data_IF_865440663080
#
_entry.id   IF_865440663080
#
_cell.length_a   1.000
_cell.length_b   1.000
_cell.length_c   1.000
_cell.angle_alpha   90.00
_cell.angle_beta   90.00
_cell.angle_gamma   90.00
#
_symmetry.space_group_name_H-M   'P 1'
#
loop_
_entity.id
_entity.type
_entity.pdbx_description
1 polymer ?
#
# COMPACT_ATOMS: atom_id res chain seq x y z
N UNK A 1 -3.38 39.98 63.19
CA UNK A 1 -3.04 39.83 61.71
C UNK A 1 -3.26 38.81 61.53
N UNK A 2 -4.60 38.67 60.50
CA UNK A 2 -5.60 38.09 60.37
C UNK A 2 -5.65 36.68 58.98
N UNK A 3 -5.78 35.46 59.78
CA UNK A 3 -6.49 34.52 59.10
C UNK A 3 -6.97 34.35 58.08
N UNK A 4 -7.63 35.24 57.49
CA UNK A 4 -8.36 35.88 55.81
C UNK A 4 -7.47 35.71 54.85
N UNK A 5 -5.97 36.50 54.63
CA UNK A 5 -5.30 36.79 54.02
C UNK A 5 -4.92 34.84 53.28
N UNK A 6 -4.67 33.85 54.02
CA UNK A 6 -3.96 32.57 53.66
C UNK A 6 -5.42 31.92 52.97
N UNK A 7 -6.38 32.20 52.92
CA UNK A 7 -7.72 31.34 52.54
C UNK A 7 -7.27 31.67 51.45
N UNK A 8 -7.19 33.14 50.37
CA UNK A 8 -7.40 33.41 49.22
C UNK A 8 -6.33 32.95 48.36
N UNK A 9 -5.25 33.10 48.86
CA UNK A 9 -4.28 32.34 48.00
C UNK A 9 -4.24 30.48 47.36
N UNK A 10 -5.39 29.95 48.21
CA UNK A 10 -5.30 28.79 48.13
C UNK A 10 -6.69 28.41 47.03
N UNK A 11 -7.63 29.45 46.79
CA UNK A 11 -8.95 29.29 46.15
C UNK A 11 -8.23 29.45 44.41
N UNK A 12 -7.03 30.69 44.75
CA UNK A 12 -6.44 31.05 43.33
C UNK A 12 -5.71 29.59 42.92
N UNK A 13 -4.95 29.29 43.87
CA UNK A 13 -4.37 28.01 43.12
C UNK A 13 -4.47 26.89 42.55
N UNK A 14 -6.19 26.39 42.95
CA UNK A 14 -6.68 25.47 42.46
C UNK A 14 -7.32 25.78 40.99
N UNK A 15 -7.84 27.17 41.07
CA UNK A 15 -8.09 27.56 39.36
C UNK A 15 -7.47 27.72 38.75
N UNK A 16 -6.74 27.65 38.64
CA UNK A 16 -5.42 27.42 37.40
C UNK A 16 -4.65 26.43 36.84
N UNK A 17 -4.98 25.32 37.89
CA UNK A 17 -4.54 24.07 37.17
C UNK A 17 -5.22 23.25 36.51
N UNK A 18 -6.64 23.39 35.95
CA UNK A 18 -7.83 23.08 35.21
C UNK A 18 -7.69 23.13 33.70
N UNK A 19 -6.82 24.36 33.41
CA UNK A 19 -6.64 24.80 31.77
C UNK A 19 -5.48 23.64 31.15
N UNK A 20 -5.52 22.80 31.42
CA UNK A 20 -4.24 21.52 30.78
C UNK A 20 -5.58 20.51 29.91
N UNK A 21 -5.34 20.86 28.63
CA UNK A 21 -5.81 19.44 27.85
C UNK A 21 -7.19 19.67 27.66
N UNK A 22 -8.00 21.05 27.32
CA UNK A 22 -9.06 20.88 26.33
C UNK A 22 -8.41 21.04 24.72
N UNK A 23 -7.49 19.94 23.96
CA UNK A 23 -7.37 19.96 22.89
C UNK A 23 -8.86 20.65 21.92
N UNK A 24 -8.90 21.45 21.31
CA UNK A 24 -9.70 22.33 20.43
C UNK A 24 -10.36 21.29 19.41
N UNK A 25 -11.37 20.73 20.12
CA UNK A 25 -12.65 19.95 19.49
C UNK A 25 -12.63 21.09 17.99
N UNK A 26 -12.13 20.73 16.91
CA UNK A 26 -11.98 21.26 15.47
C UNK A 26 -12.98 20.65 14.98
N UNK A 27 -14.64 21.37 15.17
CA UNK A 27 -15.60 20.81 14.92
C UNK A 27 -15.33 20.63 13.49
N UNK A 28 -15.35 19.60 13.11
CA UNK A 28 -14.87 19.27 11.56
C UNK A 28 -16.02 19.73 10.71
N UNK A 29 -15.77 20.27 9.86
CA UNK A 29 -16.95 21.36 8.71
C UNK A 29 -17.52 19.75 8.03
N UNK A 30 -18.56 19.71 8.41
CA UNK A 30 -19.27 18.07 7.21
C UNK A 30 -18.75 18.56 5.58
N UNK A 31 -18.55 17.13 5.21
CA UNK A 31 -18.24 17.72 3.80
C UNK A 31 -19.23 18.17 3.68
N UNK A 32 -19.62 18.57 2.26
CA UNK A 32 -20.44 18.90 1.88
C UNK A 32 -20.93 17.93 0.38
N UNK A 33 -21.90 17.42 0.54
CA UNK A 33 -22.84 16.33 0.04
C UNK A 33 -23.85 16.72 -1.13
N UNK A 34 -24.60 16.20 -1.98
CA UNK A 34 -26.03 16.14 -2.20
C UNK A 34 -26.77 14.62 -2.31
N UNK A 35 -27.25 14.48 -2.58
CA UNK A 35 -28.37 13.22 -2.12
C UNK A 35 -28.15 12.13 -2.94
N UNK A 36 -27.25 12.29 -4.33
CA UNK A 36 -26.49 10.88 -4.82
C UNK A 36 -24.69 10.72 -4.54
N UNK A 37 -24.60 11.57 -3.57
CA UNK A 37 -23.26 11.58 -2.75
C UNK A 37 -22.95 10.68 -1.65
N UNK A 38 -21.92 10.20 -1.16
CA UNK A 38 -21.44 9.78 0.29
C UNK A 38 -20.39 10.03 0.68
N UNK A 39 -20.12 10.71 1.80
CA UNK A 39 -19.22 11.63 1.91
C UNK A 39 -19.09 11.76 3.30
N UNK A 40 -17.46 12.21 3.86
CA UNK A 40 -17.47 12.21 5.57
C UNK A 40 -15.78 12.39 5.41
N UNK A 41 -15.22 11.87 6.44
CA UNK A 41 -13.65 12.21 7.03
C UNK A 41 -13.51 10.68 7.46
N UNK A 42 -12.38 10.34 6.75
CA UNK A 42 -11.61 9.25 7.68
C UNK A 42 -10.93 9.58 8.53
N UNK A 43 -10.33 9.10 10.03
CA UNK A 43 -9.47 9.62 11.16
C UNK A 43 -9.10 8.26 11.46
N UNK A 44 -7.93 8.85 11.83
CA UNK A 44 -7.15 7.88 12.64
C UNK A 44 -6.74 7.94 14.59
N UNK A 45 -5.63 7.88 14.61
CA UNK A 45 -5.47 7.85 16.46
C UNK A 45 -4.28 9.52 16.52
N UNK A 46 -3.98 9.78 15.18
CA UNK A 46 -3.24 10.71 15.10
C UNK A 46 -4.41 12.21 14.39
N UNK A 47 -5.64 11.94 14.40
CA UNK A 47 -6.35 13.06 13.68
C UNK A 47 -7.01 12.63 12.23
N UNK A 48 -6.90 13.44 10.94
CA UNK A 48 -7.40 12.80 10.05
C UNK A 48 -6.59 12.56 8.98
N UNK A 49 -6.53 11.14 8.34
CA UNK A 49 -5.96 10.49 7.36
C UNK A 49 -6.12 10.78 6.10
N UNK A 50 -4.62 11.50 5.54
CA UNK A 50 -4.85 11.65 4.09
C UNK A 50 -4.27 10.08 3.47
N UNK A 51 -4.58 10.05 2.03
CA UNK A 51 -4.27 8.91 0.98
C UNK A 51 -5.11 8.05 0.94
N UNK A 52 -6.15 7.78 1.82
CA UNK A 52 -6.77 6.38 2.52
C UNK A 52 -7.43 6.02 0.92
N UNK A 53 -7.48 4.80 0.81
CA UNK A 53 -8.70 3.95 -0.47
C UNK A 53 -9.69 4.30 0.57
N UNK A 54 -10.88 4.77 0.34
CA UNK A 54 -12.61 4.80 0.09
C UNK A 54 -13.14 3.73 -0.41
N UNK A 55 -13.89 2.41 -0.43
CA UNK A 55 -14.16 2.03 -1.33
C UNK A 55 -15.47 1.62 -0.75
N UNK A 56 -16.67 2.03 -1.66
CA UNK A 56 -18.46 1.78 -1.99
C UNK A 56 -18.11 0.93 -2.48
N UNK A 57 -19.10 -0.63 -1.81
CA UNK A 57 -19.38 -1.56 -2.84
C UNK A 57 -20.99 -1.63 -3.02
N UNK A 58 -21.57 -2.05 -3.87
CA UNK A 58 -22.60 -2.78 -3.85
C UNK A 58 -23.21 -4.36 -4.75
N UNK A 59 -23.59 -5.17 -4.42
CA UNK A 59 -23.89 -6.36 -4.85
C UNK A 59 -25.37 -6.58 -5.31
N UNK A 60 -26.20 -5.13 -5.41
CA UNK A 60 -27.67 -4.85 -6.08
C UNK A 60 -27.71 -5.12 -7.57
N UNK A 61 -27.00 -5.16 -8.13
CA UNK A 61 -26.38 -5.16 -9.50
C UNK A 61 -26.20 -6.80 -9.77
N UNK A 62 -26.77 -6.91 -11.01
CA UNK A 62 -26.40 -8.34 -11.39
C UNK A 62 -24.69 -8.87 -11.23
N UNK A 63 -24.15 -8.15 -11.42
CA UNK A 63 -22.61 -7.71 -11.11
C UNK A 63 -22.27 -6.82 -10.07
N UNK A 64 -21.20 -7.26 -9.29
CA UNK A 64 -20.61 -6.61 -8.26
C UNK A 64 -20.21 -5.08 -8.98
N UNK A 65 -20.68 -4.01 -8.04
CA UNK A 65 -20.15 -2.77 -8.67
C UNK A 65 -19.65 -2.23 -7.37
N UNK A 66 -18.58 -1.33 -7.61
CA UNK A 66 -17.58 -0.51 -6.53
C UNK A 66 -17.03 0.86 -7.35
N UNK A 67 -17.00 1.95 -6.42
CA UNK A 67 -16.30 2.69 -6.37
C UNK A 67 -15.43 3.14 -5.48
N UNK A 68 -14.33 3.80 -5.75
CA UNK A 68 -13.03 3.86 -5.13
C UNK A 68 -12.16 5.66 -5.47
N UNK A 69 -12.27 6.22 -4.07
CA UNK A 69 -11.33 7.43 -3.94
C UNK A 69 -10.82 7.31 -3.39
N UNK A 70 -10.32 8.59 -2.88
CA UNK A 70 -8.78 8.41 -1.84
C UNK A 70 -9.33 10.08 -0.66
N UNK A 71 -9.00 9.68 -0.08
CA UNK A 71 -9.14 11.03 1.30
C UNK A 71 -8.27 12.41 0.68
N UNK A 72 -8.78 13.59 1.00
CA UNK A 72 -7.17 14.60 0.73
C UNK A 72 -6.78 14.66 2.28
N UNK A 73 -5.84 15.84 2.43
CA UNK A 73 -4.80 15.87 3.31
C UNK A 73 -5.71 16.44 4.62
N UNK A 74 -6.44 16.79 4.43
CA UNK A 74 -7.58 16.39 5.86
C UNK A 74 -8.36 15.52 6.16
N UNK A 75 -8.28 14.25 5.67
CA UNK A 75 -9.24 13.47 5.74
C UNK A 75 -10.39 12.97 4.78
N UNK A 76 -10.77 13.90 3.95
CA UNK A 76 -12.55 13.86 3.56
C UNK A 76 -12.32 13.84 2.19
N UNK A 77 -13.06 12.59 2.09
CA UNK A 77 -13.54 12.13 0.80
C UNK A 77 -15.20 12.35 0.55
N UNK A 78 -15.61 12.15 -1.13
CA UNK A 78 -16.78 12.07 -1.62
C UNK A 78 -16.52 11.30 -2.48
N UNK A 79 -17.48 10.35 -3.17
CA UNK A 79 -17.26 9.31 -3.68
C UNK A 79 -18.90 9.83 -4.81
N UNK A 80 -18.50 11.07 -5.59
CA UNK A 80 -18.80 11.09 -7.34
C UNK A 80 -19.24 10.16 -7.90
N UNK A 81 -19.76 10.40 -8.73
CA UNK A 81 -20.21 9.51 -10.33
C UNK A 81 -18.56 9.43 -11.33
N UNK A 82 -17.39 9.86 -10.54
CA UNK A 82 -15.71 10.23 -11.19
C UNK A 82 -15.09 9.90 -10.63
N UNK A 83 -13.69 9.25 -11.13
CA UNK A 83 -12.21 8.59 -9.86
C UNK A 83 -11.15 9.28 -9.94
N UNK A 84 -10.21 9.06 -8.95
CA UNK A 84 -8.87 8.93 -8.76
C UNK A 84 -8.26 8.89 -7.48
N UNK A 85 -6.82 8.01 -7.67
CA UNK A 85 -6.35 7.02 -6.83
C UNK A 85 -5.13 7.34 -6.00
N UNK A 86 -4.88 6.99 -4.75
CA UNK A 86 -3.96 6.47 -4.15
C UNK A 86 -3.45 5.80 -2.14
N UNK A 87 -2.37 5.37 -1.83
CA UNK A 87 -2.18 4.66 -1.22
C UNK A 87 -1.62 4.52 0.67
N UNK A 88 -1.72 3.46 1.48
CA UNK A 88 -0.80 3.45 2.78
C UNK A 88 -1.68 3.02 4.20
N UNK A 89 -2.73 1.93 4.31
CA UNK A 89 -3.47 1.27 5.44
C UNK A 89 -4.15 0.58 5.25
N UNK A 90 -4.25 -0.19 6.37
CA UNK A 90 -4.64 -1.98 6.28
C UNK A 90 -6.64 -2.33 6.60
N UNK A 91 -6.84 -2.92 5.59
CA UNK A 91 -9.05 -2.42 5.46
C UNK A 91 -9.07 -2.46 7.07
N UNK A 92 -9.97 -1.45 7.26
CA UNK A 92 -10.87 -1.26 8.18
C UNK A 92 -12.21 -2.40 8.16
N UNK A 93 -13.06 -2.08 9.34
CA UNK A 93 -14.23 -3.46 9.35
C UNK A 93 -15.28 -2.43 8.17
N UNK A 94 -15.78 -3.52 6.87
CA UNK A 94 -16.86 -2.49 6.43
C UNK A 94 -17.53 -1.96 6.87
N UNK A 95 -19.06 -0.78 6.59
CA UNK A 95 -19.86 -0.38 7.04
C UNK A 95 -20.94 0.32 6.47
N UNK A 96 -22.14 0.01 6.41
CA UNK A 96 -23.08 0.06 5.49
C UNK A 96 -23.66 1.77 4.91
N UNK A 97 -24.10 1.65 4.32
CA UNK A 97 -23.94 3.35 3.49
C UNK A 97 -24.63 3.08 2.39
N UNK A 98 -25.46 4.10 2.48
CA UNK A 98 -26.47 4.73 1.26
C UNK A 98 -26.24 6.09 0.55
N UNK A 99 -26.19 6.22 -0.79
CA UNK A 99 -26.48 7.63 -1.59
C UNK A 99 -26.90 8.71 -0.48
N UNK A 100 -26.66 9.91 -0.25
CA UNK A 100 -26.75 11.30 0.66
C UNK A 100 -26.30 11.04 1.92
N UNK A 101 -25.54 10.07 2.54
CA UNK A 101 -25.04 9.88 3.93
C UNK A 101 -24.14 10.43 4.23
N UNK A 102 -24.22 10.87 5.20
CA UNK A 102 -22.29 11.64 6.12
C UNK A 102 -22.08 10.12 6.73
N UNK A 103 -21.17 9.80 6.03
CA UNK A 103 -20.31 8.29 6.35
C UNK A 103 -18.82 8.19 7.05
N UNK A 104 -18.48 9.04 8.24
CA UNK A 104 -17.60 9.56 9.04
C UNK A 104 -16.99 7.72 9.12
N UNK A 105 -15.66 7.54 8.50
CA UNK A 105 -15.02 5.87 8.47
C UNK A 105 -13.87 6.20 9.60
N UNK A 106 -13.45 5.21 10.47
CA UNK A 106 -12.10 5.15 10.91
C UNK A 106 -10.92 3.83 10.35
N UNK A 107 -9.91 4.74 10.12
CA UNK A 107 -8.63 3.54 9.81
C UNK A 107 -8.63 2.70 11.28
N UNK A 108 -7.89 1.93 10.89
CA UNK A 108 -7.43 0.86 11.71
C UNK A 108 -5.59 1.09 11.64
N UNK A 109 -4.93 1.15 12.54
CA UNK A 109 -3.46 0.83 12.36
C UNK A 109 -3.02 -0.39 12.04
N UNK A 110 -2.33 -0.61 11.26
CA UNK A 110 -1.68 -1.99 11.36
C UNK A 110 -0.90 -2.35 12.68
N UNK A 111 -0.85 -3.24 12.87
CA UNK A 111 -0.08 -4.18 13.78
C UNK A 111 1.51 -4.00 14.15
N UNK A 112 2.01 -3.56 13.17
CA UNK A 112 3.43 -3.81 12.60
C UNK A 112 3.63 -3.30 11.37
N UNK A 113 4.48 -3.46 10.56
CA UNK A 113 5.03 -2.93 9.13
C UNK A 113 4.92 -4.02 8.18
N UNK A 114 4.65 -4.96 9.23
CA UNK A 114 4.58 -6.36 7.91
C UNK A 114 3.33 -6.45 7.49
N UNK A 115 2.38 -6.34 8.28
CA UNK A 115 1.06 -6.63 8.47
C UNK A 115 0.50 -5.19 7.49
N UNK A 116 0.98 -4.25 7.44
CA UNK A 116 0.77 -3.19 6.31
C UNK A 116 1.28 -3.47 5.18
N UNK A 117 2.35 -3.98 5.12
CA UNK A 117 2.94 -4.01 3.60
C UNK A 117 2.28 -5.19 2.45
N UNK A 118 1.49 -6.11 3.32
CA UNK A 118 0.53 -6.87 2.66
C UNK A 118 -0.60 -6.29 1.86
N UNK A 119 -0.86 -4.70 2.43
CA UNK A 119 -2.07 -4.30 1.58
C UNK A 119 -1.50 -3.16 0.44
N UNK A 120 0.06 -3.08 0.09
CA UNK A 120 0.71 -2.54 -0.87
C UNK A 120 0.41 -3.49 -2.07
N UNK A 121 0.66 -2.30 -3.06
CA UNK A 121 0.08 -2.53 -4.42
C UNK A 121 1.37 -3.51 -4.76
N UNK A 122 1.09 -4.88 -5.46
CA UNK A 122 2.13 -5.14 -6.88
C UNK A 122 2.98 -4.81 -6.98
N UNK A 123 2.94 -2.92 -7.74
CA UNK A 123 3.75 -2.42 -8.45
C UNK A 123 4.92 -1.20 -6.78
N UNK A 124 4.27 -1.35 -5.81
CA UNK A 124 4.92 -0.99 -4.86
C UNK A 124 6.10 -1.92 -4.65
N UNK A 125 6.01 -3.07 -4.64
CA UNK A 125 6.65 -4.06 -4.08
C UNK A 125 8.01 -4.21 -5.30
N UNK A 126 7.18 -4.50 -6.50
CA UNK A 126 8.20 -4.71 -7.59
C UNK A 126 9.54 -3.43 -7.81
N UNK A 127 8.88 -2.13 -7.18
CA UNK A 127 9.46 -0.65 -7.79
C UNK A 127 10.90 -1.30 -6.38
N UNK A 128 10.77 -2.30 -5.51
CA UNK A 128 12.04 -2.37 -4.41
C UNK A 128 13.03 -3.37 -5.21
N UNK A 129 12.84 -4.07 -6.07
CA UNK A 129 13.76 -4.74 -6.93
C UNK A 129 14.81 -4.51 -7.09
N UNK A 130 16.22 -4.90 -6.77
CA UNK A 130 17.34 -4.11 -6.88
C UNK A 130 17.67 -4.25 -8.20
N UNK A 131 18.36 -3.01 -9.11
CA UNK A 131 19.18 -3.48 -10.41
C UNK A 131 20.40 -3.69 -10.32
N UNK A 132 21.03 -4.37 -11.08
CA UNK A 132 22.39 -4.94 -11.07
C UNK A 132 23.12 -3.55 -11.08
N UNK A 133 24.30 -3.44 -10.46
CA UNK A 133 25.08 -2.61 -10.56
C UNK A 133 26.06 -2.19 -12.00
N UNK A 134 26.08 -0.75 -12.06
CA UNK A 134 26.63 -1.04 -13.88
C UNK A 134 27.93 -1.51 -13.66
N UNK A 135 28.71 -1.94 -13.19
CA UNK A 135 30.40 -2.58 -13.66
C UNK A 135 29.75 -4.27 -13.48
N UNK A 136 28.31 -4.39 -13.26
CA UNK A 136 28.10 -5.98 -14.03
C UNK A 136 27.97 -6.10 -15.55
N UNK A 137 27.57 -4.83 -15.99
CA UNK A 137 27.23 -4.90 -17.63
C UNK A 137 28.28 -4.91 -18.43
N UNK A 138 28.27 -5.46 -19.50
CA UNK A 138 29.33 -5.48 -20.39
C UNK A 138 30.41 -6.50 -20.99
N UNK A 139 29.71 -7.37 -19.83
CA UNK A 139 30.68 -9.43 -20.46
C UNK A 139 31.41 -9.28 -19.23
N UNK A 140 31.46 -8.57 -17.81
CA UNK A 140 32.28 -8.75 -16.90
C UNK A 140 31.62 -9.57 -15.50
N UNK A 141 30.57 -9.80 -15.77
CA UNK A 141 29.69 -11.12 -15.18
C UNK A 141 29.00 -11.83 -15.43
N UNK A 142 27.95 -12.75 -15.27
CA UNK A 142 27.24 -13.70 -16.04
C UNK A 142 26.23 -12.64 -16.73
N UNK A 143 26.03 -11.50 -16.48
CA UNK A 143 25.12 -10.97 -17.59
C UNK A 143 25.47 -11.18 -18.70
N UNK A 144 25.04 -11.56 -19.95
CA UNK A 144 25.37 -11.70 -21.08
C UNK A 144 25.78 -10.07 -21.93
N UNK A 145 27.11 -10.53 -22.24
CA UNK A 145 27.81 -9.09 -23.27
C UNK A 145 27.10 -7.82 -23.97
N UNK A 146 26.09 -8.58 -24.35
CA UNK A 146 24.86 -8.04 -25.40
C UNK A 146 23.51 -7.08 -24.88
N UNK A 147 23.74 -7.45 -23.47
CA UNK A 147 23.02 -6.96 -22.85
C UNK A 147 22.82 -5.65 -21.96
N UNK A 148 22.67 -4.49 -22.61
CA UNK A 148 23.04 -3.39 -21.74
C UNK A 148 22.34 -3.18 -20.67
N UNK A 149 22.97 -1.65 -19.58
CA UNK A 149 22.17 -1.74 -18.34
C UNK A 149 20.58 -0.81 -19.40
N UNK A 150 20.40 -0.09 -19.67
CA UNK A 150 18.91 0.50 -20.98
C UNK A 150 18.18 -1.03 -21.03
N UNK A 151 18.86 -1.88 -21.83
CA UNK A 151 17.82 -3.16 -22.18
C UNK A 151 17.36 -4.05 -21.12
N UNK A 152 18.21 -4.12 -20.01
CA UNK A 152 18.21 -4.59 -18.53
C UNK A 152 16.68 -3.72 -18.88
N UNK A 153 16.92 -2.55 -18.56
CA UNK A 153 16.00 -2.08 -17.62
C UNK A 153 14.77 -1.78 -18.03
N UNK A 154 14.56 -1.49 -19.71
CA UNK A 154 13.67 -1.87 -20.51
C UNK A 154 12.47 -2.96 -20.71
N UNK A 155 13.80 -3.99 -20.22
CA UNK A 155 12.97 -5.36 -20.39
C UNK A 155 12.20 -6.12 -18.88
N UNK A 156 12.87 -5.60 -17.72
CA UNK A 156 12.46 -5.37 -16.40
C UNK A 156 11.40 -4.58 -16.12
N UNK A 157 11.37 -3.81 -16.64
CA UNK A 157 10.33 -2.68 -16.27
C UNK A 157 8.77 -3.10 -17.19
N UNK A 158 8.50 -3.30 -17.58
CA UNK A 158 6.99 -3.26 -18.78
C UNK A 158 7.36 -3.94 -20.10
N UNK A 159 8.25 -4.45 -20.52
CA UNK A 159 8.25 -5.08 -22.26
C UNK A 159 9.01 -6.32 -21.91
N UNK A 160 8.38 -7.17 -22.71
CA UNK A 160 8.20 -8.86 -22.57
C UNK A 160 7.53 -9.38 -21.44
N UNK A 161 8.41 -10.12 -21.00
CA UNK A 161 7.33 -11.16 -20.20
C UNK A 161 6.57 -9.96 -18.77
N UNK A 162 7.63 -9.84 -18.31
CA UNK A 162 6.95 -8.46 -16.77
C UNK A 162 6.06 -7.47 -17.57
N UNK A 163 5.73 -7.12 -18.76
CA UNK A 163 4.55 -6.55 -19.25
C UNK A 163 3.44 -7.44 -19.30
N UNK A 164 3.33 -8.21 -19.63
CA UNK A 164 2.22 -9.51 -19.40
C UNK A 164 1.77 -10.08 -18.00
N UNK A 165 3.24 -10.22 -16.97
CA UNK A 165 3.02 -11.14 -15.85
C UNK A 165 2.94 -9.59 -14.60
N UNK A 166 2.36 -9.45 -13.95
CA UNK A 166 1.94 -8.83 -12.98
C UNK A 166 3.20 -9.30 -11.84
N UNK A 167 4.28 -8.90 -11.73
CA UNK A 167 5.02 -9.31 -10.51
C UNK A 167 4.88 -7.94 -8.92
N UNK A 168 5.00 -8.55 -8.18
CA UNK A 168 4.62 -7.70 -6.70
C UNK A 168 3.96 -8.02 -6.00
N UNK A 169 2.48 -9.16 -6.16
CA UNK A 169 1.52 -9.19 -5.47
C UNK A 169 2.05 -10.48 -4.69
N UNK A 170 1.42 -11.28 -3.74
CA UNK A 170 1.58 -11.83 -2.50
C UNK A 170 1.79 -13.42 -3.29
N UNK A 171 1.00 -13.59 -4.26
CA UNK A 171 1.11 -15.14 -4.73
C UNK A 171 2.94 -15.24 -5.37
N UNK A 172 3.49 -13.70 -5.84
CA UNK A 172 5.02 -14.16 -6.87
C UNK A 172 6.13 -13.56 -5.80
N UNK A 173 5.62 -13.18 -4.89
CA UNK A 173 6.53 -12.71 -3.07
C UNK A 173 6.37 -14.04 -2.55
N UNK A 174 5.78 -14.85 -2.56
CA UNK A 174 5.84 -15.79 -1.66
C UNK A 174 5.62 -17.12 -2.75
N UNK A 175 6.68 -18.44 -1.89
CA UNK A 175 7.01 -19.59 -3.13
C UNK A 175 5.63 -20.62 -2.59
N UNK A 176 4.97 -20.74 -3.30
CA UNK A 176 3.86 -22.12 -3.05
C UNK A 176 4.52 -23.34 -2.80
N UNK A 177 4.25 -23.84 -1.30
CA UNK A 177 5.44 -25.02 -0.40
C UNK A 177 4.89 -25.75 -1.66
N UNK A 178 3.78 -26.78 -2.39
CA UNK A 178 3.82 -27.49 -3.29
C UNK A 178 5.05 -27.36 -3.97
N UNK A 179 5.53 -26.45 -4.24
CA UNK A 179 7.20 -26.30 -5.21
C UNK A 179 8.44 -27.21 -4.58
N UNK A 180 7.99 -27.41 -3.18
CA UNK A 180 8.79 -27.52 -2.06
C UNK A 180 10.11 -27.07 -1.39
N UNK A 181 10.95 -27.01 -1.30
CA UNK A 181 12.23 -26.20 -0.16
C UNK A 181 13.57 -25.97 -0.89
N UNK A 182 14.07 -24.73 -1.19
CA UNK A 182 15.03 -24.60 -1.86
C UNK A 182 15.94 -23.68 -0.92
N UNK A 183 17.24 -24.12 -1.89
CA UNK A 183 18.69 -23.58 -0.64
C UNK A 183 18.56 -22.08 -0.69
N UNK A 184 17.88 -21.47 -1.68
CA UNK A 184 18.28 -20.20 -2.15
C UNK A 184 16.49 -19.49 -2.58
N UNK A 185 16.23 -18.40 -2.54
CA UNK A 185 14.99 -17.53 -3.53
C UNK A 185 14.91 -17.77 -4.69
N UNK A 186 16.64 -17.82 -5.22
CA UNK A 186 16.97 -17.78 -6.60
C UNK A 186 16.71 -19.44 -7.13
N UNK A 187 16.40 -19.95 -6.44
CA UNK A 187 16.44 -21.68 -7.03
C UNK A 187 14.82 -21.91 -6.48
N UNK A 188 14.15 -21.33 -5.78
CA UNK A 188 12.62 -20.99 -5.82
C UNK A 188 12.22 -20.49 -7.01
N UNK A 189 13.03 -19.23 -7.53
CA UNK A 189 12.51 -18.55 -8.56
C UNK A 189 12.65 -19.41 -9.76
N UNK A 190 13.74 -20.10 -10.35
CA UNK A 190 14.11 -20.65 -11.53
C UNK A 190 12.98 -21.75 -11.44
N UNK A 191 13.05 -22.77 -10.38
CA UNK A 191 11.97 -23.42 -10.30
C UNK A 191 10.19 -23.13 -10.66
N UNK A 192 10.41 -21.94 -9.73
CA UNK A 192 9.00 -21.23 -10.65
C UNK A 192 8.37 -21.34 -11.90
N UNK A 193 9.58 -20.44 -12.46
CA UNK A 193 8.65 -20.75 -13.81
C UNK A 193 9.44 -21.17 -14.81
N UNK A 194 9.75 -21.98 -14.84
CA UNK A 194 9.74 -23.60 -15.19
C UNK A 194 8.14 -24.01 -15.27
N UNK A 195 7.30 -23.58 -14.53
CA UNK A 195 5.99 -23.98 -14.08
C UNK A 195 4.62 -23.57 -15.57
N UNK A 196 4.13 -24.45 -15.79
CA UNK A 196 2.83 -23.92 -16.78
C UNK A 196 2.87 -24.22 -18.01
N UNK A 197 2.33 -23.66 -19.20
CA UNK A 197 2.46 -23.99 -20.54
C UNK A 197 3.72 -23.51 -21.39
N UNK A 198 4.02 -21.86 -20.60
CA UNK A 198 4.63 -21.34 -21.17
C UNK A 198 6.09 -21.56 -20.55
N UNK A 199 6.22 -22.51 -19.28
CA UNK A 199 7.37 -22.71 -18.94
C UNK A 199 8.80 -22.71 -19.21
N UNK A 200 9.12 -23.37 -20.58
CA UNK A 200 10.37 -23.23 -21.26
C UNK A 200 10.61 -22.22 -21.84
N UNK A 201 9.66 -21.35 -22.59
CA UNK A 201 9.99 -20.15 -23.09
C UNK A 201 10.37 -18.65 -21.84
N UNK A 202 10.02 -19.56 -20.75
CA UNK A 202 10.00 -18.57 -19.53
C UNK A 202 11.37 -18.44 -19.01
N UNK A 203 11.75 -19.66 -19.16
CA UNK A 203 13.24 -20.78 -18.79
C UNK A 203 14.72 -19.75 -19.57
N UNK A 204 14.11 -20.31 -21.29
CA UNK A 204 15.03 -19.75 -22.00
C UNK A 204 14.86 -17.99 -22.24
N UNK A 205 14.21 -17.22 -21.54
CA UNK A 205 14.16 -16.25 -21.73
C UNK A 205 15.00 -15.58 -20.48
N UNK A 206 14.60 -16.02 -19.17
CA UNK A 206 15.43 -16.00 -18.15
C UNK A 206 17.01 -16.06 -17.97
N UNK A 207 17.04 -17.65 -17.77
CA UNK A 207 17.95 -18.59 -18.08
C UNK A 207 19.18 -18.21 -19.24
N UNK A 208 18.05 -18.57 -20.28
CA UNK A 208 19.49 -18.07 -21.94
C UNK A 208 19.32 -16.68 -21.89
N UNK A 209 18.99 -15.82 -22.05
CA UNK A 209 19.26 -14.23 -22.51
C UNK A 209 19.34 -13.57 -21.67
N UNK A 210 19.36 -13.32 -20.06
CA UNK A 210 19.28 -12.52 -19.79
C UNK A 210 21.05 -13.69 -18.20
N UNK A 211 21.61 -14.99 -18.80
CA UNK A 211 22.00 -15.55 -17.81
C UNK A 211 21.68 -15.92 -16.89
N UNK A 212 20.44 -16.18 -16.53
CA UNK A 212 20.02 -16.47 -15.09
C UNK A 212 20.54 -15.69 -14.28
N UNK A 213 20.84 -14.38 -14.20
CA UNK A 213 21.16 -13.26 -13.47
C UNK A 213 20.26 -12.53 -12.63
N UNK A 214 18.70 -12.67 -13.61
CA UNK A 214 17.56 -12.04 -12.64
C UNK A 214 16.72 -13.07 -11.43
N UNK A 215 17.28 -14.28 -11.07
CA UNK A 215 17.09 -14.75 -10.36
C UNK A 215 17.06 -14.49 -8.97
N UNK A 216 18.45 -14.12 -8.87
CA UNK A 216 18.97 -13.82 -7.64
C UNK A 216 18.16 -12.41 -7.28
N UNK A 217 17.74 -11.94 -7.83
CA UNK A 217 17.16 -10.27 -7.95
C UNK A 217 15.52 -10.95 -7.71
N UNK A 218 14.99 -11.43 -8.53
CA UNK A 218 13.58 -11.80 -7.87
C UNK A 218 13.96 -12.73 -6.53
N UNK A 219 14.66 -13.38 -6.29
CA UNK A 219 14.52 -13.93 -5.03
C UNK A 219 15.02 -13.32 -3.41
N UNK A 220 15.84 -12.07 -3.55
CA UNK A 220 16.05 -11.36 -2.73
C UNK A 220 14.61 -10.52 -2.33
N UNK A 221 13.94 -10.74 -2.97
CA UNK A 221 12.02 -10.11 -2.54
C UNK A 221 11.40 -11.17 -2.02
N UNK A 222 11.76 -12.98 -1.95
CA UNK A 222 10.92 -13.77 -1.88
C UNK A 222 11.10 -14.57 -1.23
#
# INVERSE_FOLDING_TARGET
>A
MTLKASLYVTVAAIGIASFVWAAPLRAQTAVAIDNDDIGGVVTGANGPEAGVWVIAETTDLPTRFAKMVVTDDQGRYVVPDVWVRGYGLVDSAKVDGEPGQQLNLRAVPAPNDAAAAQYYPAIYWYAMLKIPPASEFGGSSDIPKNITRENWLRQMNNVDCIGCHQLGQQATRTIPAAFGEFKSGAEAWQRRIQSGQTGEAMTNRIAGQFGGVPFKYFGDWT
#
